data_IF_742216426872
#
_entry.id   IF_742216426872
#
_cell.length_a   1.000
_cell.length_b   1.000
_cell.length_c   1.000
_cell.angle_alpha   90.00
_cell.angle_beta   90.00
_cell.angle_gamma   90.00
#
_symmetry.space_group_name_H-M   'P 1'
#
loop_
_entity.id
_entity.type
_entity.pdbx_description
1 polymer ?
#
# COMPACT_ATOMS: atom_id res chain seq x y z
N UNK A 1 11.54 -14.56 -5.11
CA UNK A 1 12.15 -15.03 -3.95
C UNK A 1 13.13 -14.27 -2.92
N UNK A 2 13.52 -13.09 -2.95
CA UNK A 2 14.43 -12.75 -2.13
C UNK A 2 13.26 -12.03 -1.02
N UNK A 3 12.53 -11.19 -1.43
CA UNK A 3 11.44 -10.52 -0.09
C UNK A 3 10.99 -11.85 0.95
N UNK A 4 10.48 -12.96 0.26
CA UNK A 4 10.14 -14.39 1.56
C UNK A 4 11.19 -14.77 2.41
N UNK A 5 12.30 -14.52 1.68
CA UNK A 5 13.60 -14.97 2.36
C UNK A 5 13.68 -13.91 3.55
N UNK A 6 14.01 -12.64 3.26
CA UNK A 6 13.84 -11.09 4.32
C UNK A 6 12.72 -11.66 5.00
N UNK A 7 11.52 -11.46 4.83
CA UNK A 7 10.53 -11.91 5.77
C UNK A 7 11.12 -12.76 7.06
N UNK A 8 11.40 -14.46 6.74
CA UNK A 8 11.51 -15.25 6.98
C UNK A 8 12.59 -15.11 8.58
N UNK A 9 14.08 -14.42 7.76
CA UNK A 9 14.82 -13.83 8.60
C UNK A 9 13.90 -12.77 9.48
N UNK A 10 13.76 -11.94 8.99
CA UNK A 10 13.27 -11.05 10.20
C UNK A 10 12.21 -11.51 11.36
N UNK A 11 11.53 -12.31 10.85
CA UNK A 11 10.72 -13.03 12.14
C UNK A 11 11.56 -14.24 12.54
N UNK A 12 12.55 -14.56 12.44
CA UNK A 12 13.25 -15.70 13.33
C UNK A 12 14.46 -14.44 14.53
N UNK A 13 14.69 -13.38 13.80
CA UNK A 13 15.81 -12.81 14.81
C UNK A 13 14.94 -11.67 15.21
N UNK A 14 13.82 -10.82 14.85
CA UNK A 14 13.25 -9.45 15.70
C UNK A 14 11.88 -9.97 16.03
N UNK A 15 11.06 -10.97 15.72
CA UNK A 15 9.73 -11.46 16.02
C UNK A 15 9.90 -12.09 16.87
N UNK A 16 10.64 -13.53 16.75
CA UNK A 16 10.66 -14.85 17.23
C UNK A 16 11.07 -14.49 18.81
N UNK A 17 12.07 -14.25 18.98
CA UNK A 17 13.18 -13.75 20.31
C UNK A 17 11.56 -12.96 21.53
N UNK A 18 10.87 -12.54 21.07
CA UNK A 18 10.36 -11.16 21.62
C UNK A 18 8.48 -11.95 21.72
N UNK A 19 8.61 -13.41 21.13
CA UNK A 19 7.12 -13.49 21.55
C UNK A 19 6.12 -13.19 23.12
N UNK A 20 7.21 -13.59 24.19
CA UNK A 20 7.38 -13.41 25.87
C UNK A 20 7.11 -12.41 26.43
N UNK A 21 7.83 -11.08 25.70
CA UNK A 21 7.91 -9.46 26.01
C UNK A 21 6.65 -9.26 26.13
N UNK A 22 6.46 -8.12 26.76
CA UNK A 22 5.19 -6.94 26.91
C UNK A 22 4.80 -6.37 25.44
N UNK A 23 3.69 -5.92 25.50
CA UNK A 23 2.90 -5.93 24.15
C UNK A 23 3.80 -4.85 23.58
N UNK A 24 4.59 -3.70 23.98
CA UNK A 24 4.86 -2.54 23.76
C UNK A 24 6.61 -2.93 22.79
N UNK A 25 7.18 -3.91 23.65
CA UNK A 25 8.71 -4.44 23.01
C UNK A 25 8.76 -5.05 21.30
N UNK A 26 7.50 -5.79 21.04
CA UNK A 26 7.33 -6.05 19.77
C UNK A 26 7.39 -5.15 18.80
N UNK A 27 6.37 -4.17 18.95
CA UNK A 27 5.97 -2.66 18.57
C UNK A 27 7.19 -1.91 17.99
N UNK A 28 7.91 -1.91 18.77
CA UNK A 28 9.38 -0.68 19.04
C UNK A 28 10.25 -1.76 18.21
N UNK A 29 10.74 -3.00 18.35
CA UNK A 29 11.28 -3.30 17.50
C UNK A 29 11.24 -3.77 15.70
N UNK A 30 9.64 -3.96 15.47
CA UNK A 30 8.90 -3.84 14.38
C UNK A 30 9.97 -2.23 13.40
N UNK A 31 9.18 -1.20 14.66
CA UNK A 31 10.13 0.44 13.87
C UNK A 31 10.97 0.38 13.42
N UNK A 32 12.20 -0.21 14.75
CA UNK A 32 13.43 -0.58 14.47
C UNK A 32 13.72 -1.43 13.35
N UNK A 33 13.16 -2.34 13.13
CA UNK A 33 13.36 -3.25 12.01
C UNK A 33 12.84 -2.59 10.44
N UNK A 34 11.62 -2.06 10.02
CA UNK A 34 11.62 -1.08 8.98
C UNK A 34 12.64 -0.02 8.80
N UNK A 35 12.79 0.75 9.76
CA UNK A 35 14.05 1.93 9.35
C UNK A 35 15.79 0.95 9.29
N UNK A 36 15.98 -0.08 9.66
CA UNK A 36 16.84 -0.31 9.27
C UNK A 36 17.10 -1.62 7.65
N UNK A 37 15.73 -1.53 7.53
CA UNK A 37 15.33 -2.36 6.39
C UNK A 37 15.95 -1.25 5.06
N UNK A 38 14.89 -0.29 5.56
CA UNK A 38 14.49 1.40 4.85
C UNK A 38 16.12 2.08 4.65
N UNK A 39 16.65 2.17 5.46
CA UNK A 39 18.29 2.75 5.42
C UNK A 39 19.61 1.23 4.80
N UNK A 40 19.24 0.17 4.54
CA UNK A 40 20.15 -0.81 4.34
C UNK A 40 20.05 -0.85 2.70
N UNK A 41 18.63 -0.74 2.55
CA UNK A 41 18.74 -0.59 1.14
C UNK A 41 19.20 1.06 0.48
N UNK A 42 18.50 1.86 1.15
CA UNK A 42 18.94 3.04 0.76
C UNK A 42 20.43 3.11 0.59
N UNK A 43 21.49 2.69 1.30
CA UNK A 43 22.62 2.19 1.57
C UNK A 43 23.02 1.25 0.32
N UNK A 44 22.58 0.29 0.08
CA UNK A 44 22.97 -0.46 -0.56
C UNK A 44 23.00 -0.11 -2.39
N UNK A 45 21.59 0.36 -2.70
CA UNK A 45 21.23 0.43 -3.78
C UNK A 45 20.94 1.81 -4.37
N UNK A 46 21.48 3.11 -3.32
CA UNK A 46 21.55 4.03 -3.29
C UNK A 46 20.25 5.49 -2.79
N UNK A 47 20.36 6.74 -2.58
CA UNK A 47 19.60 7.50 -3.01
C UNK A 47 18.66 7.84 -3.56
N UNK A 48 19.41 7.81 -4.91
CA UNK A 48 18.91 8.27 -5.90
C UNK A 48 17.30 7.58 -6.19
N UNK A 49 16.72 8.95 -5.93
CA UNK A 49 15.13 9.02 -6.25
C UNK A 49 15.29 8.49 -7.59
N UNK A 50 14.58 7.24 -8.14
CA UNK A 50 14.11 6.94 -9.49
C UNK A 50 13.37 7.55 -9.75
N UNK A 51 12.96 8.48 -10.40
CA UNK A 51 11.78 8.89 -10.26
C UNK A 51 11.35 8.63 -11.63
N UNK A 52 9.96 8.11 -11.55
CA UNK A 52 8.67 7.37 -12.28
C UNK A 52 9.10 8.02 -13.75
N UNK A 53 9.77 6.72 -14.23
CA UNK A 53 10.66 7.12 -15.79
C UNK A 53 9.34 7.85 -16.70
N UNK A 54 9.76 9.09 -16.67
CA UNK A 54 8.48 9.85 -17.82
C UNK A 54 8.33 9.48 -18.64
N UNK A 55 7.26 8.66 -18.56
CA UNK A 55 6.86 8.17 -20.29
C UNK A 55 5.93 9.31 -21.14
N UNK A 56 6.85 9.21 -22.20
CA UNK A 56 6.25 10.30 -23.09
C UNK A 56 5.46 10.19 -23.71
N UNK A 57 4.37 9.45 -23.68
CA UNK A 57 2.46 9.83 -23.90
C UNK A 57 2.11 10.32 -22.93
N UNK A 58 2.43 10.38 -21.45
CA UNK A 58 2.05 11.06 -20.27
C UNK A 58 2.69 12.48 -20.17
N UNK A 59 3.54 13.07 -21.39
CA UNK A 59 4.33 14.46 -21.16
C UNK A 59 3.28 15.08 -21.93
N UNK A 60 3.01 16.40 -21.14
CA UNK A 60 2.56 17.60 -21.86
C UNK A 60 0.88 18.02 -20.96
N UNK A 61 0.73 19.06 -21.00
CA UNK A 61 -0.55 19.87 -20.63
C UNK A 61 -1.49 19.35 -21.76
N UNK A 62 -2.80 19.05 -21.57
CA UNK A 62 -4.05 19.49 -21.80
C UNK A 62 -5.15 20.30 -21.45
N UNK A 63 -5.24 21.26 -22.78
CA UNK A 63 -6.62 22.01 -22.23
C UNK A 63 -7.81 21.61 -22.42
N UNK A 64 -8.18 21.44 -21.02
CA UNK A 64 -9.77 21.19 -20.64
C UNK A 64 -10.47 22.39 -20.42
N UNK A 65 -11.48 23.43 -21.23
CA UNK A 65 -12.18 24.42 -20.76
C UNK A 65 -11.04 25.51 -21.14
N UNK A 66 -9.89 25.31 -21.20
CA UNK A 66 -9.10 26.49 -21.65
C UNK A 66 -8.41 26.76 -19.50
N UNK A 67 -8.43 25.30 -19.05
CA UNK A 67 -7.49 25.08 -18.17
C UNK A 67 -6.22 23.94 -18.53
N UNK A 68 -5.28 24.48 -18.44
CA UNK A 68 -4.51 23.47 -18.73
C UNK A 68 -3.78 22.44 -17.23
N UNK A 69 -4.42 20.86 -17.96
CA UNK A 69 -4.38 19.93 -16.78
C UNK A 69 -3.44 18.93 -17.34
N UNK A 70 -2.31 18.41 -16.63
CA UNK A 70 -1.20 17.86 -16.93
C UNK A 70 -1.52 16.49 -17.37
N UNK A 71 -1.55 15.75 -18.42
CA UNK A 71 -2.06 14.50 -18.75
C UNK A 71 -2.00 13.45 -17.73
N UNK A 72 -0.88 13.28 -16.43
CA UNK A 72 -0.53 12.39 -15.71
C UNK A 72 -1.99 12.62 -14.42
N UNK A 73 -2.33 13.89 -15.03
CA UNK A 73 -3.73 13.87 -13.73
C UNK A 73 -4.82 13.32 -14.57
N UNK A 74 -5.20 13.87 -15.28
CA UNK A 74 -5.93 13.21 -15.95
C UNK A 74 -6.25 11.91 -15.47
N UNK A 75 -4.70 10.78 -16.34
CA UNK A 75 -5.12 9.36 -16.45
C UNK A 75 -5.57 9.21 -14.81
N UNK A 76 -4.98 9.53 -13.66
CA UNK A 76 -4.80 9.11 -12.35
C UNK A 76 -6.27 9.30 -12.20
N UNK A 77 -7.41 10.64 -12.51
CA UNK A 77 -8.39 10.75 -11.95
C UNK A 77 -9.48 9.31 -12.76
N UNK A 78 -9.08 9.61 -14.07
CA UNK A 78 -9.46 8.01 -14.61
C UNK A 78 -9.67 6.71 -13.95
N UNK A 79 -8.23 6.51 -13.69
CA UNK A 79 -7.61 5.17 -13.22
C UNK A 79 -8.50 4.90 -11.36
N UNK A 80 -8.35 6.20 -10.82
CA UNK A 80 -9.18 6.29 -9.42
C UNK A 80 -10.69 6.07 -9.49
N UNK A 81 -11.50 6.50 -10.72
CA UNK A 81 -12.74 5.96 -10.73
C UNK A 81 -13.03 4.87 -10.95
N UNK A 82 -12.10 4.44 -12.20
CA UNK A 82 -12.25 2.86 -12.67
C UNK A 82 -11.68 2.16 -11.10
N UNK A 83 -11.05 2.01 -10.21
CA UNK A 83 -10.90 1.32 -9.18
C UNK A 83 -11.79 1.61 -8.26
N UNK A 84 -12.95 2.72 -8.22
CA UNK A 84 -13.04 2.70 -7.06
C UNK A 84 -15.12 1.81 -7.88
N UNK A 85 -15.27 2.61 -9.39
CA UNK A 85 -16.60 1.20 -9.50
C UNK A 85 -15.83 -0.08 -9.35
N UNK A 86 -14.69 -0.69 -9.65
CA UNK A 86 -14.17 -2.30 -9.53
C UNK A 86 -14.80 -2.23 -7.94
N UNK A 87 -13.78 -1.76 -7.33
CA UNK A 87 -14.34 -2.13 -5.98
C UNK A 87 -16.06 -2.21 -5.58
N UNK A 88 -16.61 -1.11 -6.06
CA UNK A 88 -17.94 -1.05 -5.78
C UNK A 88 -18.50 -2.44 -5.75
N UNK A 89 -18.25 -2.60 -7.51
CA UNK A 89 -18.51 -3.70 -7.78
C UNK A 89 -18.22 -5.12 -7.19
N UNK A 90 -17.16 -5.07 -6.78
CA UNK A 90 -16.44 -6.31 -6.23
C UNK A 90 -17.05 -6.44 -4.75
N UNK A 91 -17.57 -5.52 -4.12
CA UNK A 91 -17.59 -5.51 -2.95
C UNK A 91 -19.41 -5.89 -3.02
N UNK A 92 -20.05 -5.15 -4.05
CA UNK A 92 -21.41 -5.22 -3.91
C UNK A 92 -22.61 -6.50 -4.85
N UNK A 93 -21.50 -6.83 -5.54
CA UNK A 93 -21.88 -8.49 -6.21
C UNK A 93 -21.17 -9.70 -6.10
N UNK A 94 -19.88 -9.49 -5.30
CA UNK A 94 -19.22 -10.66 -5.02
C UNK A 94 -19.81 -11.29 -3.68
N UNK A 95 -19.50 -12.61 -3.52
CA UNK A 95 -20.03 -13.66 -2.42
C UNK A 95 -18.81 -12.78 -1.32
N UNK A 96 -18.02 -12.34 -1.41
CA UNK A 96 -16.76 -11.95 -0.46
C UNK A 96 -17.14 -11.02 -0.01
N UNK A 97 -17.53 -10.09 -0.66
CA UNK A 97 -18.20 -8.58 -0.15
C UNK A 97 -19.45 -8.71 0.40
N UNK A 98 -20.30 -9.31 0.15
CA UNK A 98 -21.88 -9.32 0.94
C UNK A 98 -21.67 -10.01 1.96
N UNK A 99 -20.15 -10.56 2.49
CA UNK A 99 -19.75 -11.32 3.97
C UNK A 99 -19.52 -10.34 4.44
N UNK A 100 -18.32 -9.46 4.05
CA UNK A 100 -17.93 -8.23 4.42
C UNK A 100 -19.06 -7.14 5.11
N UNK A 101 -20.05 -6.81 4.53
CA UNK A 101 -20.74 -6.36 4.72
C UNK A 101 -21.83 -6.61 5.91
N UNK A 102 -21.99 -8.24 5.28
CA UNK A 102 -22.98 -8.60 7.17
C UNK A 102 -22.31 -8.26 7.94
N UNK A 103 -21.10 -9.10 8.18
CA UNK A 103 -20.00 -8.80 9.33
C UNK A 103 -19.91 -7.36 9.79
N UNK A 104 -19.89 -6.59 9.17
CA UNK A 104 -20.30 -4.78 9.44
C UNK A 104 -21.58 -4.88 9.91
N UNK A 105 -22.48 -5.42 9.19
CA UNK A 105 -23.95 -4.60 10.13
C UNK A 105 -24.25 -5.85 11.12
N UNK A 106 -23.92 -7.31 11.74
CA UNK A 106 -23.84 -7.79 12.70
C UNK A 106 -23.44 -7.33 14.36
N UNK A 107 -22.36 -6.08 13.70
CA UNK A 107 -21.86 -5.37 15.23
C UNK A 107 -22.93 -4.63 15.66
N UNK A 108 -23.93 -4.06 14.63
CA UNK A 108 -24.68 -3.10 15.00
C UNK A 108 -26.39 -3.76 15.73
N UNK A 109 -26.31 -4.90 15.07
CA UNK A 109 -27.17 -5.23 16.06
C UNK A 109 -26.86 -6.25 17.16
N UNK A 110 -25.75 -6.29 17.70
CA UNK A 110 -25.45 -6.82 19.46
C UNK A 110 -25.45 -6.05 20.11
N UNK A 111 -25.97 -4.86 19.93
CA UNK A 111 -26.31 -3.53 21.29
C UNK A 111 -27.19 -3.66 21.59
#
# INVERSE_FOLDING_TARGET
>A
AGAAGLAILLERIAYRPLRRAPRLVPLITAIGASFFLEYSFLGLFGSGIKGFPEIDALKGRVSIFGVEILKTQVVVIVASFVMLIALWLFVQRSKMGKAIQAVSEDKDAAA
#
